data_IF_981585785112
#
_entry.id   IF_981585785112
#
_cell.length_a   1.000
_cell.length_b   1.000
_cell.length_c   1.000
_cell.angle_alpha   90.00
_cell.angle_beta   90.00
_cell.angle_gamma   90.00
#
_symmetry.space_group_name_H-M   'P 1'
#
loop_
_entity.id
_entity.type
_entity.pdbx_description
1 polymer ?
#
# COMPACT_ATOMS: atom_id res chain seq x y z
N UNK A 1 16.81 36.93 -18.88
CA UNK A 1 16.64 36.08 -18.92
C UNK A 1 17.07 35.29 -17.29
N UNK A 2 15.78 35.55 -16.27
CA UNK A 2 16.06 35.50 -14.89
C UNK A 2 16.30 33.57 -14.44
N UNK A 3 17.21 33.36 -14.22
CA UNK A 3 17.44 32.11 -13.92
C UNK A 3 16.20 31.77 -12.54
N UNK A 4 15.35 32.06 -12.46
CA UNK A 4 14.27 31.75 -11.64
C UNK A 4 14.76 29.33 -10.83
N UNK A 5 15.43 30.40 -9.63
CA UNK A 5 16.15 28.92 -8.76
C UNK A 5 14.57 28.36 -8.25
N UNK A 6 14.41 27.18 -8.39
CA UNK A 6 13.10 26.35 -7.40
C UNK A 6 13.51 27.01 -6.30
N UNK A 7 12.23 27.06 -5.66
CA UNK A 7 12.06 27.94 -4.17
C UNK A 7 12.20 26.53 -3.70
N UNK A 8 13.56 26.83 -2.33
CA UNK A 8 13.94 25.31 -1.54
C UNK A 8 12.49 25.21 -0.65
N UNK A 9 12.23 23.98 -1.19
CA UNK A 9 11.38 24.15 0.34
C UNK A 9 11.98 24.04 1.58
N UNK A 10 11.20 24.78 1.82
CA UNK A 10 11.05 25.26 3.71
C UNK A 10 10.73 24.64 4.52
N UNK A 11 11.80 23.56 5.04
CA UNK A 11 10.89 22.68 6.19
C UNK A 11 10.92 22.68 7.24
N UNK A 12 11.06 24.46 7.80
CA UNK A 12 10.64 24.88 9.19
C UNK A 12 9.24 25.11 8.94
N UNK A 13 8.84 25.38 7.96
CA UNK A 13 6.85 25.12 7.77
C UNK A 13 6.65 24.33 8.25
N UNK A 14 6.83 23.05 7.92
CA UNK A 14 6.46 21.69 8.11
C UNK A 14 6.29 21.19 9.61
N UNK A 15 5.23 21.42 10.21
CA UNK A 15 5.44 21.16 11.72
C UNK A 15 5.73 19.74 12.25
N UNK A 16 6.60 19.79 13.44
CA UNK A 16 7.56 18.19 13.91
C UNK A 16 6.37 17.12 13.92
N UNK A 17 6.65 16.44 13.66
CA UNK A 17 5.78 14.96 13.79
C UNK A 17 5.59 14.83 15.24
N UNK A 18 4.57 15.29 16.27
CA UNK A 18 4.50 15.22 17.57
C UNK A 18 4.15 13.35 17.85
N UNK A 19 4.84 12.37 17.38
CA UNK A 19 4.68 10.64 17.78
C UNK A 19 6.03 10.81 17.58
N UNK A 20 6.75 10.77 19.10
CA UNK A 20 8.23 10.82 19.22
C UNK A 20 8.44 9.43 18.75
N UNK A 21 7.67 8.69 18.64
CA UNK A 21 7.90 7.02 18.86
C UNK A 21 8.01 6.91 16.92
N UNK A 22 7.85 7.52 15.82
CA UNK A 22 8.08 7.25 14.50
C UNK A 22 9.08 7.27 13.97
N UNK A 23 10.07 7.58 14.69
CA UNK A 23 11.92 8.25 14.25
C UNK A 23 12.88 7.37 15.05
N UNK A 24 12.89 6.17 14.93
CA UNK A 24 14.50 5.29 15.86
C UNK A 24 15.55 6.05 15.00
N UNK A 25 16.37 6.63 15.82
CA UNK A 25 17.81 7.10 15.26
C UNK A 25 18.45 5.99 14.25
N UNK A 26 18.43 4.16 14.85
CA UNK A 26 18.97 3.38 14.28
C UNK A 26 18.44 2.68 12.64
N UNK A 27 16.87 3.29 13.26
CA UNK A 27 16.12 3.07 11.88
C UNK A 27 16.71 3.97 10.71
N UNK A 28 17.12 5.50 11.14
CA UNK A 28 17.19 6.47 10.16
C UNK A 28 18.46 6.25 9.38
N UNK A 29 19.48 6.07 10.55
CA UNK A 29 20.93 5.64 9.82
C UNK A 29 20.58 4.61 8.75
N UNK A 30 19.88 3.59 8.97
CA UNK A 30 20.31 2.19 8.38
C UNK A 30 19.64 2.91 6.99
N UNK A 31 18.33 3.71 6.76
CA UNK A 31 17.21 4.23 5.87
C UNK A 31 18.88 4.66 4.75
N UNK A 32 19.50 5.80 5.89
CA UNK A 32 20.18 6.94 4.90
C UNK A 32 21.10 6.07 4.28
N UNK A 33 21.70 4.87 5.29
CA UNK A 33 23.46 4.12 4.25
C UNK A 33 22.61 3.34 3.01
N UNK A 34 20.98 2.72 3.28
CA UNK A 34 20.30 2.05 2.11
C UNK A 34 20.45 3.00 1.02
N UNK A 35 20.05 4.18 0.87
CA UNK A 35 20.26 4.96 -0.11
C UNK A 35 21.13 5.77 -0.68
N UNK A 36 22.52 5.67 0.23
CA UNK A 36 22.90 6.17 -0.44
C UNK A 36 24.30 5.00 -1.03
N UNK A 37 23.67 3.71 -0.84
CA UNK A 37 23.98 2.65 -1.45
C UNK A 37 23.42 2.53 -2.76
N UNK A 38 22.28 2.88 -2.96
CA UNK A 38 21.37 2.69 -4.04
C UNK A 38 21.56 3.48 -5.28
N UNK A 39 21.55 3.30 -6.41
CA UNK A 39 21.81 3.63 -7.72
C UNK A 39 20.59 4.74 -8.08
N UNK A 40 20.69 5.66 -8.75
CA UNK A 40 19.83 6.28 -9.19
C UNK A 40 18.39 5.41 -10.19
N UNK A 41 19.13 4.84 -10.72
CA UNK A 41 17.93 3.28 -11.28
C UNK A 41 17.36 3.28 -10.56
N UNK A 42 17.92 2.34 -9.27
CA UNK A 42 17.24 1.53 -8.54
C UNK A 42 16.69 2.68 -7.23
N UNK A 43 16.71 3.08 -7.12
CA UNK A 43 15.72 4.45 -6.49
C UNK A 43 14.77 5.19 -6.71
N UNK A 44 14.75 4.74 -8.33
CA UNK A 44 13.50 5.32 -9.11
C UNK A 44 12.70 3.81 -9.02
N UNK A 45 12.96 2.49 -8.69
CA UNK A 45 12.75 1.57 -8.48
C UNK A 45 11.83 1.50 -7.20
N UNK A 46 12.39 1.97 -6.34
CA UNK A 46 11.96 1.77 -4.90
C UNK A 46 10.47 3.01 -4.79
N UNK A 47 10.39 3.98 -5.85
CA UNK A 47 9.31 4.89 -5.82
C UNK A 47 7.93 4.26 -6.28
N UNK A 48 8.16 3.16 -7.28
CA UNK A 48 7.64 2.73 -8.28
C UNK A 48 6.39 1.41 -7.59
N UNK A 49 4.74 1.86 -7.46
CA UNK A 49 4.16 0.55 -7.54
C UNK A 49 3.25 0.22 -8.79
N UNK A 50 3.90 -1.03 -8.89
CA UNK A 50 3.00 -1.56 -9.98
C UNK A 50 2.07 -2.26 -9.90
N UNK A 51 1.00 -2.19 -10.72
CA UNK A 51 0.32 -3.89 -11.08
C UNK A 51 0.65 -4.99 -11.22
N UNK A 52 -0.11 -6.21 -10.51
CA UNK A 52 0.43 -7.71 -10.78
C UNK A 52 0.36 -7.77 -11.79
N UNK A 53 -0.83 -7.46 -12.42
CA UNK A 53 -1.24 -7.43 -14.04
C UNK A 53 -0.25 -7.17 -15.18
N UNK A 54 0.55 -6.55 -14.18
CA UNK A 54 1.91 -6.02 -15.42
C UNK A 54 3.07 -6.13 -15.34
N UNK A 55 3.77 -6.78 -14.28
CA UNK A 55 4.89 -7.03 -13.56
C UNK A 55 5.08 -8.68 -13.13
N UNK A 56 6.28 -9.42 -13.21
CA UNK A 56 6.58 -10.60 -12.86
C UNK A 56 7.67 -10.09 -11.57
N UNK A 57 7.70 -11.45 -11.44
CA UNK A 57 8.40 -11.74 -9.84
C UNK A 57 10.14 -11.14 -10.65
N UNK A 58 10.15 -11.48 -11.45
CA UNK A 58 11.85 -11.53 -12.27
C UNK A 58 11.75 -9.56 -12.82
N UNK A 59 10.98 -8.94 -12.84
CA UNK A 59 10.84 -7.57 -12.65
C UNK A 59 10.73 -6.36 -11.73
N UNK A 60 10.42 -7.75 -10.54
CA UNK A 60 10.67 -6.81 -9.25
C UNK A 60 11.96 -6.96 -8.92
N UNK A 61 12.90 -7.85 -9.22
CA UNK A 61 14.34 -8.04 -9.38
C UNK A 61 15.07 -7.20 -9.65
N UNK A 62 14.64 -7.61 -11.13
CA UNK A 62 15.34 -6.61 -12.25
C UNK A 62 15.58 -4.56 -12.20
N UNK A 63 13.90 -4.68 -11.59
CA UNK A 63 14.24 -3.12 -11.77
C UNK A 63 14.14 -2.63 -10.21
N UNK A 64 14.53 -3.45 -9.16
CA UNK A 64 14.31 -3.16 -7.61
C UNK A 64 12.71 -2.44 -7.53
N UNK A 65 11.44 -2.59 -7.65
CA UNK A 65 10.38 -2.04 -7.48
C UNK A 65 10.15 -1.77 -5.69
N UNK A 66 9.68 -0.85 -5.49
CA UNK A 66 9.53 -1.01 -4.36
C UNK A 66 8.18 -1.36 -3.55
N UNK A 67 7.20 -1.33 -4.12
CA UNK A 67 5.89 -2.21 -4.20
C UNK A 67 5.38 -2.87 -4.90
N UNK A 68 4.14 -3.61 -5.37
CA UNK A 68 2.95 -3.67 -5.98
C UNK A 68 1.54 -3.67 -5.36
N UNK A 69 1.16 -3.72 -6.13
CA UNK A 69 -0.38 -3.54 -5.99
C UNK A 69 -1.35 -4.10 -6.62
N UNK A 70 -2.74 -5.11 -6.72
CA UNK A 70 -3.47 -5.30 -7.16
C UNK A 70 -4.64 -4.39 -7.44
N UNK A 71 -4.68 -3.77 -8.29
CA UNK A 71 -5.93 -2.90 -8.28
C UNK A 71 -7.48 -3.23 -9.06
N UNK A 72 -8.18 -2.88 -8.45
CA UNK A 72 -9.94 -3.04 -9.40
C UNK A 72 -9.46 -4.86 -9.20
N UNK A 73 -9.90 -5.12 -10.88
CA UNK A 73 -9.47 -6.91 -10.44
C UNK A 73 -8.31 -7.72 -11.27
N UNK A 74 -7.46 -7.32 -10.72
CA UNK A 74 -5.92 -7.72 -10.94
C UNK A 74 -6.04 -9.28 -9.69
N UNK A 75 -5.95 -10.32 -10.21
CA UNK A 75 -5.80 -11.38 -9.59
C UNK A 75 -4.27 -12.17 -9.99
N UNK A 76 -3.53 -12.86 -9.19
CA UNK A 76 -3.29 -14.10 -9.99
C UNK A 76 -3.39 -14.96 -10.71
N UNK A 77 -2.90 -15.44 -11.86
CA UNK A 77 -2.97 -15.96 -13.15
C UNK A 77 -4.18 -15.30 -13.93
N UNK A 78 -4.54 -13.69 -13.40
CA UNK A 78 -5.95 -13.54 -13.71
C UNK A 78 -6.95 -13.70 -14.25
N UNK A 79 -7.42 -15.16 -13.14
CA UNK A 79 -8.67 -15.68 -12.32
C UNK A 79 -9.61 -14.66 -11.72
N UNK A 80 -10.62 -14.95 -11.97
CA UNK A 80 -12.11 -14.33 -10.90
C UNK A 80 -11.53 -15.58 -9.77
N UNK A 81 -12.26 -15.49 -8.72
CA UNK A 81 -11.48 -16.36 -7.55
C UNK A 81 -10.85 -17.40 -7.15
N UNK A 82 -10.05 -16.70 -7.54
CA UNK A 82 -8.45 -17.34 -7.34
C UNK A 82 -8.38 -17.87 -6.20
N UNK A 83 -7.98 -18.96 -6.05
CA UNK A 83 -7.55 -19.60 -4.33
C UNK A 83 -6.09 -19.02 -3.89
N UNK A 84 -6.95 -18.55 -2.41
CA UNK A 84 -6.01 -18.22 -1.43
C UNK A 84 -4.39 -18.62 -1.38
N UNK A 85 -4.10 -19.82 -1.43
CA UNK A 85 -3.00 -20.67 -2.47
C UNK A 85 -1.89 -20.15 -3.24
N UNK A 86 -2.57 -19.43 -4.58
CA UNK A 86 -1.96 -18.90 -5.02
C UNK A 86 -1.59 -17.04 -4.89
N UNK A 87 -2.49 -16.94 -4.12
CA UNK A 87 -2.19 -15.46 -3.89
C UNK A 87 -0.99 -15.31 -2.98
N UNK A 88 -0.90 -16.06 -1.98
CA UNK A 88 0.43 -16.43 -0.95
C UNK A 88 1.73 -16.97 -1.89
N UNK A 89 1.54 -17.64 -2.82
CA UNK A 89 2.89 -18.07 -3.54
C UNK A 89 3.03 -17.13 -4.27
N UNK A 90 2.02 -16.07 -4.57
CA UNK A 90 2.94 -14.67 -5.66
C UNK A 90 3.26 -14.15 -4.46
N UNK A 91 2.54 -13.98 -3.69
CA UNK A 91 3.60 -13.05 -2.23
C UNK A 91 4.75 -13.73 -2.39
N UNK A 92 5.18 -14.75 -1.83
CA UNK A 92 6.59 -15.54 -1.87
C UNK A 92 7.55 -15.30 -3.08
N UNK A 93 6.79 -15.52 -3.99
CA UNK A 93 8.06 -15.13 -5.50
C UNK A 93 8.04 -13.69 -5.42
N UNK A 94 7.27 -12.70 -5.27
CA UNK A 94 7.78 -11.21 -4.67
C UNK A 94 8.36 -11.14 -3.92
N UNK A 95 8.35 -10.97 -2.65
CA UNK A 95 9.56 -11.64 -1.47
C UNK A 95 10.61 -12.24 -1.76
N UNK A 96 10.90 -13.34 -2.45
CA UNK A 96 11.85 -13.68 -2.61
C UNK A 96 12.95 -12.65 -3.83
N UNK A 97 12.25 -12.85 -5.00
CA UNK A 97 12.49 -12.07 -6.15
C UNK A 97 13.25 -10.68 -5.46
N UNK A 98 12.50 -9.74 -4.68
CA UNK A 98 12.83 -8.39 -3.95
C UNK A 98 14.17 -8.75 -3.58
N UNK A 99 14.16 -9.88 -2.40
CA UNK A 99 15.38 -10.26 -1.71
C UNK A 99 16.64 -11.14 -2.69
N UNK A 100 16.46 -11.35 -3.81
CA UNK A 100 17.45 -11.77 -4.37
C UNK A 100 18.31 -10.63 -5.50
N UNK A 101 17.68 -9.38 -5.29
CA UNK A 101 18.25 -8.31 -6.27
C UNK A 101 19.60 -8.14 -5.93
N UNK A 102 19.92 -7.26 -7.00
CA UNK A 102 21.48 -6.83 -6.69
C UNK A 102 21.40 -5.61 -5.84
N UNK A 103 22.76 -5.55 -5.44
CA UNK A 103 22.56 -4.59 -4.00
C UNK A 103 21.96 -4.58 -2.92
N UNK A 104 21.02 -3.29 -1.83
CA UNK A 104 20.60 -3.66 -0.75
C UNK A 104 19.31 -4.79 -1.12
N UNK A 105 19.12 -5.51 -0.22
CA UNK A 105 17.59 -6.14 -0.50
C UNK A 105 16.70 -5.81 0.29
N UNK A 106 15.39 -5.09 -0.08
CA UNK A 106 15.04 -4.30 0.54
C UNK A 106 13.56 -5.38 -0.12
N UNK A 107 12.82 -6.05 0.99
CA UNK A 107 11.38 -6.59 0.94
C UNK A 107 10.46 -5.52 -0.11
N UNK A 108 9.56 -6.41 -0.88
CA UNK A 108 8.75 -5.50 -1.60
C UNK A 108 7.37 -5.44 -0.40
N UNK A 109 6.48 -4.30 -1.28
CA UNK A 109 5.23 -4.05 -0.08
C UNK A 109 4.55 -4.28 -0.82
N UNK A 110 3.69 -5.36 -0.78
CA UNK A 110 1.96 -5.24 -1.50
C UNK A 110 1.02 -4.56 -0.84
N UNK A 111 0.44 -3.87 -1.63
CA UNK A 111 -0.72 -2.80 -1.28
C UNK A 111 -1.79 -3.34 -1.71
N UNK A 112 -3.37 -3.09 -1.55
CA UNK A 112 -4.57 -3.85 -2.00
C UNK A 112 -5.69 -2.76 -1.87
N UNK A 113 -6.60 -2.41 -2.46
CA UNK A 113 -7.57 -1.96 -1.56
C UNK A 113 -9.13 -2.98 -1.15
N UNK A 114 -9.04 -2.59 -0.07
CA UNK A 114 -9.63 -3.81 1.38
C UNK A 114 -10.41 -2.78 1.77
N UNK A 115 -11.40 -1.79 0.90
CA UNK A 115 -12.36 -0.91 0.85
C UNK A 115 -13.48 -1.29 2.01
N UNK A 116 -13.95 -2.01 1.99
CA UNK A 116 -15.29 -2.55 2.59
C UNK A 116 -14.87 -4.20 2.89
N UNK A 117 -14.11 -4.70 3.39
CA UNK A 117 -13.36 -6.48 3.86
C UNK A 117 -12.12 -6.63 2.79
N UNK A 118 -12.03 -7.58 2.57
CA UNK A 118 -10.92 -7.87 1.64
C UNK A 118 -11.13 -8.23 0.54
N UNK A 119 -12.20 -7.95 -0.49
CA UNK A 119 -12.95 -8.14 -1.36
C UNK A 119 -12.27 -9.11 -2.67
N UNK A 120 -11.08 -8.89 -2.43
CA UNK A 120 -10.20 -9.25 -3.81
C UNK A 120 -9.90 -11.41 -3.58
N UNK A 121 -10.31 -11.61 -2.16
CA UNK A 121 -10.24 -13.14 -1.64
C UNK A 121 -11.55 -13.47 -1.52
N UNK A 122 -11.40 -14.62 -2.14
CA UNK A 122 -13.32 -15.36 -1.92
C UNK A 122 -12.55 -16.37 -0.75
N UNK A 123 -13.83 -15.99 -0.15
CA UNK A 123 -14.27 -15.83 1.42
C UNK A 123 -14.17 -15.45 2.71
N UNK A 124 -13.36 -14.41 2.20
CA UNK A 124 -13.11 -13.14 3.01
C UNK A 124 -14.60 -12.28 3.80
N UNK A 125 -14.50 -11.87 4.47
CA UNK A 125 -15.87 -10.99 4.33
C UNK A 125 -16.12 -10.14 4.62
N UNK A 126 -16.92 -9.40 3.81
CA UNK A 126 -17.74 -8.19 3.00
C UNK A 126 -18.27 -7.44 3.88
N UNK A 127 -18.01 -6.37 4.04
CA UNK A 127 -18.80 -5.42 4.92
C UNK A 127 -19.68 -4.19 4.48
N UNK A 128 -20.61 -3.91 4.77
CA UNK A 128 -21.23 -2.87 3.90
C UNK A 128 -20.13 -1.39 3.65
N UNK A 129 -20.58 -0.49 2.78
CA UNK A 129 -19.76 0.60 2.17
C UNK A 129 -19.74 1.61 3.45
N UNK A 130 -18.37 2.25 3.63
CA UNK A 130 -18.10 3.40 4.55
C UNK A 130 -19.28 4.29 4.88
N UNK A 131 -20.48 4.47 4.14
CA UNK A 131 -21.43 5.48 4.09
C UNK A 131 -22.79 4.83 4.68
N UNK A 132 -22.72 3.74 4.51
CA UNK A 132 -23.83 2.75 5.32
C UNK A 132 -23.08 3.03 6.98
N UNK A 133 -21.82 2.26 7.29
CA UNK A 133 -20.75 1.98 8.32
C UNK A 133 -20.94 3.80 9.06
N UNK A 134 -21.09 4.69 8.43
CA UNK A 134 -20.98 6.05 9.41
C UNK A 134 -22.61 6.56 9.36
N UNK A 135 -23.53 6.13 9.09
CA UNK A 135 -25.28 6.06 9.07
C UNK A 135 -25.50 5.16 10.32
N UNK A 136 -24.42 4.44 10.59
CA UNK A 136 -24.99 3.61 11.79
C UNK A 136 -24.04 4.41 12.94
N UNK A 137 -22.87 5.25 13.19
CA UNK A 137 -22.74 6.26 14.56
C UNK A 137 -21.97 5.02 15.11
N UNK A 138 -21.43 3.75 14.77
CA UNK A 138 -21.17 2.82 16.07
C UNK A 138 -19.61 2.74 15.72
N UNK A 139 -18.70 3.71 16.45
CA UNK A 139 -17.75 3.83 16.13
C UNK A 139 -16.64 2.23 16.45
N UNK A 140 -16.78 1.77 17.58
CA UNK A 140 -16.33 0.73 18.09
C UNK A 140 -16.58 -0.49 16.98
N UNK A 141 -18.00 -0.59 16.34
CA UNK A 141 -18.13 -1.46 15.47
C UNK A 141 -16.83 -0.99 14.36
N UNK A 142 -16.80 -0.08 13.88
CA UNK A 142 -15.90 0.15 12.99
C UNK A 142 -14.88 -0.32 12.89
N UNK A 143 -14.30 0.11 14.18
CA UNK A 143 -12.96 -0.46 14.70
C UNK A 143 -12.47 -1.99 14.46
N UNK A 144 -13.98 -3.10 15.31
CA UNK A 144 -14.01 -4.25 14.89
C UNK A 144 -13.54 -4.99 13.41
N UNK A 145 -14.54 -4.12 12.34
CA UNK A 145 -14.20 -4.11 11.22
C UNK A 145 -12.89 -4.14 10.85
N UNK A 146 -12.58 -2.82 11.03
CA UNK A 146 -10.69 -2.44 10.22
C UNK A 146 -9.81 -3.87 10.92
N UNK A 147 -9.96 -4.05 12.23
CA UNK A 147 -9.51 -5.26 13.01
C UNK A 147 -9.28 -6.55 12.36
N UNK A 148 -10.76 -6.89 11.90
CA UNK A 148 -10.65 -8.15 11.13
C UNK A 148 -10.55 -8.38 9.68
N UNK A 149 -10.56 -6.81 8.65
CA UNK A 149 -10.19 -6.44 7.57
C UNK A 149 -8.64 -6.48 7.29
N UNK A 150 -8.09 -6.33 8.39
CA UNK A 150 -6.64 -6.12 8.53
C UNK A 150 -5.56 -7.32 8.65
N UNK A 151 -6.63 -8.61 9.64
CA UNK A 151 -6.38 -9.90 9.49
C UNK A 151 -6.04 -10.64 8.22
N UNK A 152 -7.63 -10.40 7.59
CA UNK A 152 -7.67 -10.69 6.23
C UNK A 152 -6.53 -10.61 5.17
N UNK A 153 -6.49 -8.89 5.17
CA UNK A 153 -4.83 -8.84 4.28
C UNK A 153 -3.92 -9.22 5.11
N UNK A 154 -3.29 -9.75 5.86
CA UNK A 154 -2.26 -10.16 6.23
C UNK A 154 -2.26 -11.60 5.97
N UNK A 155 -3.31 -12.28 6.58
CA UNK A 155 -3.56 -13.68 5.60
C UNK A 155 -3.57 -14.12 4.15
N UNK A 156 -3.11 -13.23 3.34
CA UNK A 156 -3.49 -13.38 2.41
C UNK A 156 -1.84 -12.43 1.79
N UNK A 157 -1.05 -12.85 2.51
CA UNK A 157 0.20 -12.16 2.32
C UNK A 157 0.66 -10.78 1.56
N UNK A 158 -0.29 -10.13 2.25
CA UNK A 158 -0.48 -8.56 2.07
C UNK A 158 -0.04 -7.59 3.12
N UNK A 159 0.82 -6.88 2.67
CA UNK A 159 1.32 -6.07 3.99
C UNK A 159 0.58 -4.18 4.02
N UNK A 160 -0.23 -3.82 3.33
CA UNK A 160 -0.81 -2.71 3.25
C UNK A 160 -1.62 -2.80 2.50
N UNK A 161 -2.85 -1.62 3.12
CA UNK A 161 -4.39 -1.73 2.28
C UNK A 161 -4.48 0.27 2.14
N UNK A 162 -5.18 0.75 1.35
CA UNK A 162 -5.20 1.88 1.10
C UNK A 162 -6.36 2.45 1.87
N UNK A 163 -7.10 1.69 2.27
CA UNK A 163 -8.14 1.87 3.12
C UNK A 163 -7.95 2.21 4.45
N UNK A 164 -8.95 2.72 4.55
CA UNK A 164 -10.46 2.98 4.51
C UNK A 164 -10.23 4.52 4.22
N UNK A 165 -11.07 4.98 3.31
CA UNK A 165 -11.13 6.40 2.68
C UNK A 165 -11.61 7.43 4.36
N UNK A 166 -10.76 7.90 4.95
CA UNK A 166 -11.48 8.83 5.68
C UNK A 166 -12.26 9.85 5.57
N UNK A 167 -12.16 10.30 4.28
CA UNK A 167 -13.38 11.64 4.07
C UNK A 167 -14.74 11.50 4.41
N UNK A 168 -15.10 12.54 4.84
CA UNK A 168 -16.50 13.03 4.61
C UNK A 168 -17.04 13.78 3.29
N UNK A 169 -17.72 12.83 2.61
CA UNK A 169 -18.50 13.73 1.42
C UNK A 169 -19.30 15.30 1.48
N UNK A 170 -18.60 16.25 0.66
CA UNK A 170 -19.20 17.48 0.44
C UNK A 170 -20.21 17.51 -0.53
N UNK A 171 -20.08 16.75 -1.71
CA UNK A 171 -21.02 17.05 -2.35
C UNK A 171 -21.10 15.60 -3.42
N UNK A 172 -22.26 15.19 -3.36
CA UNK A 172 -23.39 13.88 -4.11
C UNK A 172 -22.62 14.09 -5.60
N UNK A 173 -21.93 14.79 -6.32
CA UNK A 173 -21.43 14.83 -7.33
C UNK A 173 -20.26 13.75 -7.38
N UNK A 174 -19.66 13.76 -6.38
CA UNK A 174 -17.80 13.22 -6.43
C UNK A 174 -18.24 11.46 -6.46
N UNK A 175 -18.20 11.02 -7.33
CA UNK A 175 -18.14 9.37 -8.05
C UNK A 175 -18.17 8.23 -6.65
N UNK A 176 -16.94 8.42 -5.93
CA UNK A 176 -16.43 7.98 -4.65
C UNK A 176 -17.45 8.29 -3.19
N UNK A 177 -18.18 8.70 -3.10
CA UNK A 177 -18.95 9.17 -2.42
C UNK A 177 -19.39 8.09 -1.34
N UNK A 178 -20.07 6.97 -1.96
CA UNK A 178 -19.97 5.67 -1.01
C UNK A 178 -18.82 5.22 0.07
N UNK A 179 -17.64 5.45 -1.02
CA UNK A 179 -16.24 5.15 0.01
C UNK A 179 -16.35 5.96 1.08
N UNK A 180 -17.14 7.23 1.18
CA UNK A 180 -16.85 8.09 2.26
C UNK A 180 -18.02 7.47 3.62
N UNK A 181 -17.40 7.78 4.70
CA UNK A 181 -18.16 8.10 6.14
C UNK A 181 -19.04 9.15 6.13
N UNK A 182 -20.56 8.65 6.36
CA UNK A 182 -21.59 9.24 6.40
C UNK A 182 -21.99 10.19 7.47
#
# INVERSE_FOLDING_TARGET
MTDAHPASLDLSLWPPSGAPNLKCPRTERLITSIVEWLTPAQKVGQIIQADIASVSPDDVAKYHLGSVLNGGNSAPGRRQNTPLSDWLNLADEFWESSMSADGPRIPILWGTDAVHGHNNIAGATIFPHNVNLGAARDPDLVERIGAATALDVRASGMDWTFAPSIAVAQDIRWGRTYEAYS
#
